data_IF_420668382791
#
_entry.id   IF_420668382791
#
_cell.length_a   1.000
_cell.length_b   1.000
_cell.length_c   1.000
_cell.angle_alpha   90.00
_cell.angle_beta   90.00
_cell.angle_gamma   90.00
#
_symmetry.space_group_name_H-M   'P 1'
#
loop_
_entity.id
_entity.type
_entity.pdbx_description
1 polymer ?
#
# COMPACT_ATOMS: atom_id res chain seq x y z
N UNK A 1 12.65 2.71 -2.05
CA UNK A 1 13.09 1.29 -0.82
C UNK A 1 11.57 0.87 -0.10
N UNK A 2 11.29 -0.32 -0.01
CA UNK A 2 10.00 -1.40 0.21
C UNK A 2 9.83 -0.71 1.71
N UNK A 3 8.64 -0.66 1.73
CA UNK A 3 8.04 -0.36 3.29
C UNK A 3 8.83 -0.50 4.84
N UNK A 4 9.47 -0.03 5.16
CA UNK A 4 10.38 -0.12 6.10
C UNK A 4 9.95 0.62 7.95
N UNK A 5 9.14 1.66 7.62
CA UNK A 5 8.73 2.29 8.95
C UNK A 5 7.12 2.31 8.54
N UNK A 6 6.26 2.66 10.04
CA UNK A 6 5.06 2.77 10.04
C UNK A 6 4.73 4.16 9.87
N UNK A 7 5.34 4.77 9.20
CA UNK A 7 4.99 6.16 8.30
C UNK A 7 5.06 5.99 7.35
N UNK A 8 5.43 5.37 6.45
CA UNK A 8 6.00 5.49 5.07
C UNK A 8 4.73 5.90 4.34
N UNK A 9 3.32 5.53 4.77
CA UNK A 9 2.26 5.71 4.42
C UNK A 9 1.97 7.40 4.20
N UNK A 10 2.28 8.05 5.44
CA UNK A 10 2.56 9.65 5.15
C UNK A 10 3.31 10.25 3.98
N UNK A 11 4.51 9.54 3.60
CA UNK A 11 5.08 9.84 2.43
C UNK A 11 4.45 9.71 1.12
N UNK A 12 3.96 8.88 1.06
CA UNK A 12 2.76 8.76 0.01
C UNK A 12 2.02 9.54 -0.03
N UNK A 13 1.09 9.96 1.32
CA UNK A 13 0.33 11.17 1.18
C UNK A 13 0.72 12.63 1.10
N UNK A 14 2.09 12.43 1.38
CA UNK A 14 2.83 13.86 1.13
C UNK A 14 3.07 13.92 -0.77
N UNK A 15 3.53 13.09 -1.36
CA UNK A 15 3.30 12.90 -2.43
C UNK A 15 1.93 13.61 -3.15
N UNK A 16 0.77 12.82 -3.04
CA UNK A 16 0.08 12.94 -3.21
C UNK A 16 -0.88 14.24 -3.39
N UNK A 17 -0.35 15.10 -1.47
CA UNK A 17 -0.63 16.34 -1.30
C UNK A 17 -0.14 17.46 -2.63
N UNK A 18 1.05 17.23 -2.91
CA UNK A 18 1.60 18.43 -3.46
C UNK A 18 1.18 17.93 -5.37
N UNK A 19 0.92 17.08 -5.51
CA UNK A 19 -0.12 17.21 -6.48
C UNK A 19 -2.09 17.46 -6.65
N UNK A 20 -2.33 17.91 -4.97
CA UNK A 20 -3.51 18.66 -4.53
C UNK A 20 -4.86 17.41 -4.30
N UNK A 21 -4.61 16.08 -4.27
CA UNK A 21 -4.64 15.03 -4.50
C UNK A 21 -5.18 14.23 -2.92
N UNK A 22 -5.04 15.18 -1.97
CA UNK A 22 -4.84 14.73 -0.35
C UNK A 22 -6.05 14.34 -0.12
N UNK A 23 -7.20 15.03 -0.49
CA UNK A 23 -8.98 14.57 -0.24
C UNK A 23 -9.27 13.39 -0.16
N UNK A 24 -8.40 12.39 -1.48
CA UNK A 24 -8.85 11.41 -2.54
C UNK A 24 -8.10 10.30 -2.30
N UNK A 25 -6.97 10.54 -1.63
CA UNK A 25 -6.21 9.14 -1.30
C UNK A 25 -6.96 8.14 -0.39
N UNK A 26 -6.85 6.95 -1.05
CA UNK A 26 -7.11 6.09 -0.30
C UNK A 26 -5.84 4.76 -0.56
N UNK A 27 -5.75 3.85 0.56
CA UNK A 27 -4.91 2.16 0.70
C UNK A 27 -5.41 1.69 0.73
N UNK A 28 -4.80 0.49 0.33
CA UNK A 28 -5.08 -0.60 1.25
C UNK A 28 -4.30 -0.79 2.88
N UNK A 29 -4.70 -1.14 3.54
CA UNK A 29 -4.23 -1.20 5.14
C UNK A 29 -4.92 -2.62 5.63
N UNK A 30 -3.94 -2.94 6.65
CA UNK A 30 -4.72 -4.16 7.58
C UNK A 30 -5.60 -3.78 8.34
N UNK A 31 -6.67 -4.54 8.00
CA UNK A 31 -8.01 -4.22 8.99
C UNK A 31 -7.95 -4.50 10.48
N UNK A 32 -6.47 -4.95 11.43
CA UNK A 32 -6.09 -4.84 12.52
C UNK A 32 -5.89 -3.43 13.02
N UNK A 33 -6.06 -2.18 12.01
CA UNK A 33 -5.70 -0.98 11.82
C UNK A 33 -6.90 -0.25 12.57
N UNK A 34 -7.74 -0.60 12.17
CA UNK A 34 -9.36 -0.33 12.50
C UNK A 34 -9.59 -0.20 13.76
N UNK A 35 -8.94 -0.97 14.34
CA UNK A 35 -8.50 -0.80 15.97
C UNK A 35 -7.92 0.14 16.43
N UNK A 36 -7.24 0.56 16.42
CA UNK A 36 -6.57 2.13 16.87
C UNK A 36 -7.81 2.84 16.70
N UNK A 37 -8.06 3.35 17.85
CA UNK A 37 -8.66 4.45 18.76
C UNK A 37 -8.50 5.59 18.02
N UNK A 38 -9.51 6.39 17.45
CA UNK A 38 -9.41 7.67 16.66
C UNK A 38 -9.06 7.49 14.69
N UNK A 39 -7.36 6.97 14.91
CA UNK A 39 -7.08 6.69 13.74
C UNK A 39 -8.13 5.51 12.47
N UNK A 40 -8.46 4.99 13.30
CA UNK A 40 -9.19 3.17 13.01
C UNK A 40 -10.59 4.09 12.60
N UNK A 41 -11.24 4.76 13.30
CA UNK A 41 -12.69 5.21 12.50
C UNK A 41 -12.28 6.41 11.19
N UNK A 42 -11.09 6.99 10.91
CA UNK A 42 -10.56 8.04 9.88
C UNK A 42 -10.19 6.93 8.82
N UNK A 43 -9.44 6.36 8.88
CA UNK A 43 -9.09 5.04 7.59
C UNK A 43 -10.76 4.73 7.34
N UNK A 44 -11.20 4.32 8.49
CA UNK A 44 -12.97 3.46 7.54
C UNK A 44 -13.64 4.76 6.97
N UNK A 45 -13.52 6.02 7.79
CA UNK A 45 -14.55 7.21 7.43
C UNK A 45 -14.09 7.41 5.85
N UNK A 46 -12.81 7.49 5.54
CA UNK A 46 -12.34 7.89 4.26
C UNK A 46 -11.94 6.64 3.16
N UNK A 47 -12.67 5.56 3.13
CA UNK A 47 -12.66 4.29 2.88
C UNK A 47 -11.32 4.11 2.26
N UNK A 48 -10.34 3.48 3.52
CA UNK A 48 -9.33 3.11 3.41
C UNK A 48 -9.56 1.25 3.00
N UNK A 49 -8.93 0.60 2.41
CA UNK A 49 -9.43 -0.76 2.15
C UNK A 49 -8.85 -1.96 2.74
N UNK A 50 -9.57 -2.48 3.84
CA UNK A 50 -9.53 -2.97 5.10
C UNK A 50 -9.22 -4.14 4.80
N UNK A 51 -8.32 -4.81 4.93
CA UNK A 51 -7.77 -6.33 4.58
C UNK A 51 -7.11 -7.31 5.57
N UNK A 52 -7.59 -8.54 5.53
CA UNK A 52 -7.18 -9.10 6.60
C UNK A 52 -5.92 -10.10 6.15
N UNK A 53 -5.56 -9.70 5.13
CA UNK A 53 -4.22 -10.43 3.91
C UNK A 53 -4.74 -11.92 4.11
N UNK A 54 -5.67 -12.46 3.70
CA UNK A 54 -6.34 -13.43 3.31
C UNK A 54 -7.30 -13.45 2.15
N UNK A 55 -6.91 -13.82 0.54
CA UNK A 55 -7.22 -14.10 -0.49
C UNK A 55 -8.81 -14.73 -0.02
N UNK A 56 -9.37 -15.64 0.82
CA UNK A 56 -10.13 -15.62 0.75
C UNK A 56 -11.61 -15.13 1.30
N UNK A 57 -11.07 -14.75 2.62
CA UNK A 57 -11.99 -13.38 3.18
C UNK A 57 -11.94 -12.17 2.26
N UNK A 58 -10.92 -12.03 1.70
CA UNK A 58 -10.73 -10.44 1.32
C UNK A 58 -11.17 -9.61 -0.27
N UNK A 59 -11.18 -11.06 -1.46
CA UNK A 59 -11.84 -11.19 -2.42
C UNK A 59 -13.00 -10.00 -2.66
N UNK A 60 -13.61 -10.48 -1.50
CA UNK A 60 -15.49 -9.60 -1.64
C UNK A 60 -14.93 -8.50 -1.40
N UNK A 61 -14.40 -8.30 0.30
CA UNK A 61 -13.89 -6.85 0.32
C UNK A 61 -13.56 -5.43 -0.34
N UNK A 62 -12.85 -6.52 -1.00
CA UNK A 62 -11.96 -5.94 -2.49
C UNK A 62 -12.98 -5.44 -3.38
N UNK A 63 -13.69 -6.57 -4.02
CA UNK A 63 -14.80 -6.04 -5.19
C UNK A 63 -16.06 -5.02 -4.42
N UNK A 64 -16.53 -5.10 -2.95
CA UNK A 64 -17.17 -4.24 -2.61
C UNK A 64 -16.70 -2.69 -2.93
N UNK A 65 -15.12 -3.02 -2.47
CA UNK A 65 -14.46 -1.59 -2.70
C UNK A 65 -14.39 -0.79 -3.67
N UNK A 66 -14.10 -1.73 -4.92
CA UNK A 66 -13.94 -1.06 -6.39
C UNK A 66 -15.21 -0.61 -6.60
N UNK A 67 -16.48 -1.13 -6.22
CA UNK A 67 -17.87 -0.39 -6.54
C UNK A 67 -17.86 0.71 -6.21
N UNK A 68 -17.65 0.94 -4.48
CA UNK A 68 -17.92 2.23 -4.05
C UNK A 68 -16.71 3.01 -4.68
N UNK A 69 -15.96 2.70 -4.98
CA UNK A 69 -14.54 3.50 -5.56
C UNK A 69 -15.28 3.83 -7.11
N UNK A 70 -16.33 3.23 -7.82
CA UNK A 70 -16.45 3.68 -9.53
C UNK A 70 -17.29 4.83 -9.45
N UNK A 71 -18.12 4.68 -8.28
CA UNK A 71 -18.86 6.11 -7.61
C UNK A 71 -18.04 7.64 -7.64
N UNK A 72 -17.51 7.60 -7.21
CA UNK A 72 -16.10 9.02 -7.15
C UNK A 72 -15.78 8.83 -8.75
N UNK A 73 -15.45 7.70 -9.54
CA UNK A 73 -14.88 8.16 -10.60
C UNK A 73 -16.78 9.07 -11.48
N UNK A 74 -17.87 8.39 -11.42
CA UNK A 74 -19.12 8.63 -11.56
C UNK A 74 -19.54 10.00 -11.48
N UNK A 75 -19.14 10.35 -10.40
CA UNK A 75 -19.52 11.68 -9.75
C UNK A 75 -18.22 12.79 -10.22
N UNK A 76 -16.86 12.59 -10.97
CA UNK A 76 -15.88 13.28 -11.46
C UNK A 76 -14.85 13.82 -10.46
N UNK A 77 -14.92 12.98 -8.87
CA UNK A 77 -14.22 13.02 -8.07
C UNK A 77 -12.78 12.49 -7.93
N UNK A 78 -11.92 12.71 -7.77
CA UNK A 78 -10.75 12.57 -8.28
C UNK A 78 -10.29 11.44 -6.98
N UNK A 79 -9.92 10.20 -7.16
CA UNK A 79 -9.33 9.68 -6.39
C UNK A 79 -7.97 8.28 -6.99
N UNK A 80 -7.29 8.11 -6.05
CA UNK A 80 -5.89 7.39 -5.68
C UNK A 80 -5.98 6.10 -4.61
N UNK A 81 -5.53 4.54 -5.37
CA UNK A 81 -5.50 3.64 -4.59
C UNK A 81 -3.46 3.50 -4.27
N UNK A 82 -3.35 3.80 -3.33
CA UNK A 82 -1.95 3.39 -2.65
C UNK A 82 -1.73 2.12 -2.40
N UNK A 83 -0.80 1.32 -2.76
CA UNK A 83 -0.77 -0.41 -2.46
C UNK A 83 0.78 -0.16 -2.18
N UNK A 84 0.96 -1.21 -0.89
CA UNK A 84 2.41 -1.62 -0.99
C UNK A 84 2.38 -2.91 -1.25
N UNK A 85 2.69 -3.59 -2.60
CA UNK A 85 2.48 -5.36 -2.92
C UNK A 85 3.60 -6.14 -2.52
N UNK A 86 4.58 -5.73 -1.39
CA UNK A 86 4.88 -6.05 -0.46
C UNK A 86 4.17 -7.21 0.63
N UNK A 87 3.16 -6.43 0.84
CA UNK A 87 2.06 -6.33 1.80
C UNK A 87 2.68 -6.58 3.26
N UNK A 88 3.68 -6.04 3.73
CA UNK A 88 4.17 -6.03 5.14
C UNK A 88 5.83 -5.22 5.08
N UNK A 89 6.41 -4.69 5.95
CA UNK A 89 7.63 -4.25 6.12
C UNK A 89 8.23 -5.44 6.07
N UNK A 90 9.58 -4.54 5.53
CA UNK A 90 11.12 -5.09 5.30
C UNK A 90 11.63 -5.14 6.46
N UNK A 91 11.98 -6.60 6.96
CA UNK A 91 12.70 -6.89 7.63
C UNK A 91 14.30 -8.03 7.25
N UNK A 92 14.92 -8.28 8.09
CA UNK A 92 16.31 -9.10 7.84
C UNK A 92 15.25 -10.41 7.55
N UNK A 93 14.84 -10.85 8.71
CA UNK A 93 14.51 -12.45 8.39
C UNK A 93 13.69 -12.47 7.21
N UNK A 94 12.55 -11.32 7.35
CA UNK A 94 11.52 -11.71 5.66
C UNK A 94 11.93 -11.80 4.62
N UNK A 95 13.15 -10.77 4.49
CA UNK A 95 13.97 -10.49 3.06
C UNK A 95 14.31 -12.02 2.75
N UNK A 96 15.29 -12.52 4.09
CA UNK A 96 15.65 -14.12 3.50
C UNK A 96 14.60 -14.94 3.06
N UNK A 97 12.93 -14.87 4.04
CA UNK A 97 12.81 -15.73 3.38
C UNK A 97 11.72 -15.28 2.03
N UNK A 98 11.68 -13.96 2.19
CA UNK A 98 11.29 -13.35 0.48
C UNK A 98 12.16 -14.22 -0.54
N UNK A 99 13.89 -14.06 0.01
CA UNK A 99 15.16 -14.61 -1.03
C UNK A 99 14.75 -16.30 -1.25
N UNK A 100 14.27 -17.08 -0.48
CA UNK A 100 14.27 -18.23 -0.21
C UNK A 100 12.60 -18.59 -1.37
N UNK A 101 11.67 -17.57 -0.85
CA UNK A 101 10.26 -18.40 -1.86
C UNK A 101 10.84 -17.65 -3.56
N UNK A 102 11.53 -16.38 -3.61
CA UNK A 102 12.21 -16.13 -4.67
C UNK A 102 12.85 -17.56 -5.54
N UNK A 103 13.37 -17.93 -5.13
CA UNK A 103 14.77 -19.50 -5.25
C UNK A 103 14.25 -20.59 -5.81
N UNK A 104 12.80 -20.88 -4.76
CA UNK A 104 12.41 -21.97 -5.06
C UNK A 104 10.60 -21.95 -6.00
N UNK A 105 10.76 -20.65 -6.50
CA UNK A 105 9.64 -20.69 -7.73
C UNK A 105 10.58 -20.13 -9.09
N UNK A 106 11.78 -20.26 -8.93
CA UNK A 106 12.69 -19.67 -9.94
C UNK A 106 12.81 -17.96 -10.47
N UNK A 107 12.46 -17.33 -8.88
CA UNK A 107 11.93 -15.96 -9.70
C UNK A 107 13.73 -15.28 -9.50
N UNK A 108 13.66 -14.21 -9.57
CA UNK A 108 14.89 -13.23 -9.64
C UNK A 108 14.92 -13.30 -8.21
N UNK A 109 16.29 -12.96 -7.27
CA UNK A 109 16.37 -13.38 -6.39
C UNK A 109 16.66 -11.81 -6.03
N UNK A 110 16.04 -11.00 -5.29
CA UNK A 110 15.64 -9.50 -4.66
C UNK A 110 16.66 -9.23 -3.28
N UNK A 111 17.74 -8.35 -3.73
CA UNK A 111 18.69 -8.39 -2.63
C UNK A 111 18.39 -7.03 -1.51
N UNK A 112 17.47 -6.30 -1.89
CA UNK A 112 17.44 -4.84 -1.09
C UNK A 112 15.74 -4.85 -0.85
N UNK A 113 14.87 -5.89 -1.74
CA UNK A 113 13.80 -5.50 -1.36
C UNK A 113 12.94 -6.79 -1.60
N UNK A 114 11.71 -6.70 -0.72
CA UNK A 114 10.81 -8.16 -1.07
C UNK A 114 10.05 -8.75 -2.17
N UNK A 115 9.81 -9.70 -2.47
CA UNK A 115 9.54 -9.81 -3.86
C UNK A 115 7.64 -10.04 -3.13
N UNK A 116 7.64 -8.86 -4.86
CA UNK A 116 5.82 -8.32 -4.25
C UNK A 116 4.97 -9.39 -4.28
N UNK A 117 3.87 -8.95 -3.56
CA UNK A 117 2.60 -10.07 -3.66
C UNK A 117 1.39 -9.58 -4.63
N UNK A 118 1.60 -10.64 -5.87
CA UNK A 118 0.86 -9.59 -7.44
C UNK A 118 -0.57 -9.64 -7.41
N UNK A 119 -1.23 -10.85 -6.33
CA UNK A 119 -2.79 -10.60 -6.16
C UNK A 119 -3.74 -9.36 -6.06
N UNK A 120 -3.14 -8.87 -5.05
CA UNK A 120 -3.61 -7.30 -4.59
C UNK A 120 -3.81 -6.75 -5.83
N UNK A 121 -2.54 -5.60 -5.95
CA UNK A 121 -2.20 -5.38 -7.21
C UNK A 121 -3.27 -5.72 -8.15
N UNK A 122 -2.91 -6.66 -9.00
CA UNK A 122 -3.76 -7.40 -10.15
C UNK A 122 -5.17 -7.10 -9.65
N UNK A 123 -5.89 -7.63 -8.58
CA UNK A 123 -7.20 -7.69 -8.76
C UNK A 123 -7.49 -5.60 -8.44
N UNK A 124 -6.80 -4.80 -8.03
CA UNK A 124 -7.10 -3.61 -8.26
C UNK A 124 -7.02 -3.15 -9.77
N UNK A 125 -6.17 -3.39 -10.65
CA UNK A 125 -5.47 -3.44 -11.60
C UNK A 125 -6.56 -3.05 -12.58
N UNK A 126 -7.36 -4.69 -12.32
CA UNK A 126 -8.46 -4.90 -13.28
C UNK A 126 -10.07 -4.75 -12.49
N UNK A 127 -9.88 -4.28 -11.31
CA UNK A 127 -11.26 -4.08 -10.41
C UNK A 127 -11.75 -2.53 -11.15
N UNK A 128 -10.62 -1.59 -11.01
CA UNK A 128 -10.88 -0.26 -10.93
C UNK A 128 -10.71 0.00 -12.70
N UNK A 129 -11.42 1.27 -12.85
CA UNK A 129 -11.07 2.28 -14.47
C UNK A 129 -9.63 3.07 -13.62
N UNK A 130 -8.73 2.58 -13.61
CA UNK A 130 -7.45 3.36 -13.72
C UNK A 130 -7.34 4.52 -15.19
N UNK A 131 -6.80 5.62 -14.71
CA UNK A 131 -6.47 6.70 -16.01
C UNK A 131 -4.82 6.45 -16.00
N UNK A 132 -4.31 5.61 -14.93
CA UNK A 132 -2.76 5.69 -14.76
C UNK A 132 -2.59 4.74 -13.96
N UNK A 133 -1.38 4.27 -13.92
CA UNK A 133 -0.17 3.37 -12.50
C UNK A 133 1.06 4.39 -12.45
N UNK A 134 1.15 4.75 -10.98
CA UNK A 134 2.52 5.14 -10.61
C UNK A 134 3.29 4.15 -10.13
N UNK A 135 4.29 3.70 -10.16
CA UNK A 135 5.86 3.14 -8.91
C UNK A 135 6.41 4.12 -8.81
N UNK A 136 6.17 4.74 -7.49
CA UNK A 136 7.49 5.03 -6.73
C UNK A 136 8.38 4.58 -5.72
N UNK A 137 9.71 4.97 -5.94
CA UNK A 137 10.21 4.55 -5.01
C UNK A 137 11.14 5.87 -4.37
N UNK A 138 10.81 5.70 -3.12
CA UNK A 138 11.10 6.61 -1.69
C UNK A 138 12.60 6.28 -1.42
N UNK A 139 13.74 6.97 -1.62
CA UNK A 139 15.00 6.14 -1.31
C UNK A 139 15.66 7.93 0.22
N UNK A 140 16.40 7.88 0.59
CA UNK A 140 16.49 8.70 1.62
C UNK A 140 17.89 8.59 1.18
N UNK A 141 17.70 10.60 1.52
CA UNK A 141 19.10 11.27 0.42
C UNK A 141 20.10 10.98 1.80
N UNK A 142 21.45 10.35 1.87
CA UNK A 142 22.23 10.44 2.45
C UNK A 142 22.69 9.06 3.05
N UNK A 143 23.92 8.42 3.37
CA UNK A 143 24.62 7.14 4.18
C UNK A 143 23.73 7.57 5.96
N UNK A 144 23.14 7.88 6.50
CA UNK A 144 22.55 8.43 7.93
C UNK A 144 20.77 8.24 8.08
N UNK A 145 20.30 7.36 8.54
CA UNK A 145 19.23 7.66 9.29
C UNK A 145 18.06 7.13 8.87
N UNK A 146 17.27 6.44 9.49
CA UNK A 146 16.11 6.29 9.07
C UNK A 146 15.07 7.64 9.27
N UNK A 147 14.00 7.54 8.72
CA UNK A 147 13.31 9.20 8.44
C UNK A 147 12.92 9.54 10.24
N UNK A 148 12.82 8.71 11.60
CA UNK A 148 12.85 8.79 12.60
C UNK A 148 13.99 9.70 13.36
N UNK A 149 15.33 9.89 12.69
CA UNK A 149 16.78 9.90 13.15
C UNK A 149 16.61 11.96 12.79
N UNK A 150 15.69 12.34 12.14
CA UNK A 150 15.45 13.80 11.76
C UNK A 150 14.25 14.72 12.55
N UNK A 151 13.90 13.55 13.33
CA UNK A 151 13.07 14.47 14.41
C UNK A 151 13.55 14.07 15.80
N UNK A 152 14.83 14.25 16.15
CA UNK A 152 15.37 14.49 17.17
C UNK A 152 16.43 15.66 17.39
#
# INVERSE_FOLDING_TARGET
VNHRGDLDWLVGLMILDAGGGLGCCKAMIKRELLMVPFFGFVWWAVDFVCLRRNWASDAKTLEESYKSQHAYRENQVPYSLTVFPEGTRLTQKKLEESQEFAKSRGLSVLKHVLCPRTKGLWSAVNGLRLDSIFDATVAPMGAAGNILTLAQ
#
